data_IF_742758855448
#
_entry.id   IF_742758855448
#
_cell.length_a   1.000
_cell.length_b   1.000
_cell.length_c   1.000
_cell.angle_alpha   90.00
_cell.angle_beta   90.00
_cell.angle_gamma   90.00
#
_symmetry.space_group_name_H-M   'P 1'
#
loop_
_entity.id
_entity.type
_entity.pdbx_description
1 polymer ?
#
# COMPACT_ATOMS: atom_id res chain seq x y z
N UNK A 1 -15.58 6.99 15.08
CA UNK A 1 -17.73 6.78 16.00
C UNK A 1 -17.88 8.02 15.36
N UNK A 2 -17.46 8.98 16.44
CA UNK A 2 -18.15 10.38 16.01
C UNK A 2 -18.62 11.05 14.34
N UNK A 3 -17.68 11.11 13.81
CA UNK A 3 -17.65 11.19 12.64
C UNK A 3 -19.42 10.88 11.53
N UNK A 4 -19.14 9.42 11.59
CA UNK A 4 -20.25 8.30 11.25
C UNK A 4 -21.56 9.05 12.06
N UNK A 5 -21.72 9.23 13.24
CA UNK A 5 -22.64 9.86 14.25
C UNK A 5 -23.08 10.96 13.53
N UNK A 6 -22.22 12.26 12.93
CA UNK A 6 -22.55 13.14 12.42
C UNK A 6 -23.01 13.19 10.94
N UNK A 7 -22.51 12.21 10.28
CA UNK A 7 -22.85 11.96 9.12
C UNK A 7 -24.30 11.21 8.63
N UNK A 8 -24.57 10.20 9.79
CA UNK A 8 -26.21 10.22 10.06
C UNK A 8 -26.93 10.87 10.38
N UNK A 9 -26.32 11.87 10.92
CA UNK A 9 -27.95 13.11 12.03
C UNK A 9 -27.52 14.08 10.20
N UNK A 10 -27.04 14.75 9.51
CA UNK A 10 -26.57 15.34 8.42
C UNK A 10 -27.42 14.41 7.59
N UNK A 11 -27.61 13.28 6.76
CA UNK A 11 -28.44 12.62 6.23
C UNK A 11 -29.78 12.82 6.48
N UNK A 12 -29.90 13.05 7.94
CA UNK A 12 -31.23 12.59 8.11
C UNK A 12 -32.38 13.79 8.56
N UNK A 13 -31.21 14.87 8.57
CA UNK A 13 -31.82 16.43 8.89
C UNK A 13 -31.88 17.03 7.43
N UNK A 14 -31.21 16.68 6.72
CA UNK A 14 -30.85 17.77 4.91
C UNK A 14 -32.12 17.43 4.56
N UNK A 15 -32.56 18.68 3.49
CA UNK A 15 -33.49 18.20 2.37
C UNK A 15 -32.79 17.16 1.07
N UNK A 16 -33.32 15.76 1.29
CA UNK A 16 -33.11 15.26 0.12
C UNK A 16 -33.30 15.63 -1.36
N UNK A 17 -33.72 16.12 -1.51
CA UNK A 17 -34.80 16.93 -2.72
C UNK A 17 -33.71 17.92 -3.19
N UNK A 18 -32.96 18.55 -2.37
CA UNK A 18 -32.28 19.68 -2.96
C UNK A 18 -30.91 19.39 -2.82
N UNK A 19 -30.42 18.29 -2.14
CA UNK A 19 -29.36 17.59 -2.37
C UNK A 19 -29.26 16.06 -3.42
N UNK A 20 -30.09 15.95 -4.14
CA UNK A 20 -30.67 15.03 -5.46
C UNK A 20 -30.04 16.27 -6.64
N UNK A 21 -30.87 17.20 -6.39
CA UNK A 21 -30.95 18.22 -7.39
C UNK A 21 -29.58 19.03 -7.80
N UNK A 22 -29.08 19.46 -6.98
CA UNK A 22 -27.41 19.93 -6.58
C UNK A 22 -26.30 18.96 -7.28
N UNK A 23 -26.46 17.59 -7.02
CA UNK A 23 -25.73 16.67 -7.05
C UNK A 23 -26.12 16.34 -8.86
N UNK A 24 -27.03 16.33 -9.63
CA UNK A 24 -27.43 16.17 -10.60
C UNK A 24 -27.08 17.03 -11.45
N UNK A 25 -26.78 18.39 -11.03
CA UNK A 25 -26.81 19.70 -12.00
C UNK A 25 -25.06 19.71 -11.85
N UNK A 26 -24.53 18.50 -11.02
CA UNK A 26 -22.79 18.70 -11.08
C UNK A 26 -22.61 17.58 -12.07
N UNK A 27 -23.12 16.58 -11.86
CA UNK A 27 -22.76 15.55 -12.65
C UNK A 27 -23.10 15.65 -14.24
N UNK A 28 -24.64 16.20 -14.38
CA UNK A 28 -24.44 17.19 -15.90
C UNK A 28 -23.37 18.24 -16.28
N UNK A 29 -23.05 19.04 -15.22
CA UNK A 29 -21.91 20.03 -15.76
C UNK A 29 -20.15 19.24 -15.90
N UNK A 30 -20.30 18.29 -15.26
CA UNK A 30 -19.22 17.08 -15.30
C UNK A 30 -19.26 16.67 -16.42
N UNK A 31 -20.33 16.30 -16.98
CA UNK A 31 -20.71 15.35 -18.22
C UNK A 31 -20.73 16.73 -19.69
N UNK A 32 -21.15 17.24 -19.29
CA UNK A 32 -21.15 18.47 -20.86
C UNK A 32 -20.08 19.33 -20.59
N UNK A 33 -18.73 19.38 -19.74
CA UNK A 33 -17.82 20.52 -20.19
C UNK A 33 -18.34 21.89 -19.41
N UNK A 34 -19.90 21.87 -19.44
CA UNK A 34 -20.63 23.38 -19.54
C UNK A 34 -20.47 23.63 -17.91
N UNK A 35 -20.53 25.22 -17.61
CA UNK A 35 -20.40 25.47 -16.55
C UNK A 35 -19.09 25.49 -15.31
N UNK A 36 -19.58 25.94 -14.44
CA UNK A 36 -18.43 26.16 -13.18
C UNK A 36 -18.63 24.92 -11.91
N UNK A 37 -17.85 24.14 -12.37
CA UNK A 37 -17.72 22.62 -10.88
C UNK A 37 -17.77 23.15 -9.41
N UNK A 38 -17.07 24.36 -9.44
CA UNK A 38 -16.65 24.86 -7.82
C UNK A 38 -18.29 25.64 -7.51
N UNK A 39 -18.93 26.72 -8.37
CA UNK A 39 -20.18 27.34 -8.09
C UNK A 39 -21.43 25.88 -7.74
N UNK A 40 -21.21 24.94 -8.74
CA UNK A 40 -22.79 23.66 -8.27
C UNK A 40 -21.58 23.23 -6.82
N UNK A 41 -20.47 23.15 -6.96
CA UNK A 41 -19.92 22.01 -5.56
C UNK A 41 -20.36 22.73 -4.15
N UNK A 42 -20.34 24.55 -4.46
CA UNK A 42 -21.32 25.22 -3.37
C UNK A 42 -22.16 24.86 -3.31
N UNK A 43 -23.09 25.07 -3.77
CA UNK A 43 -24.57 24.48 -3.99
C UNK A 43 -24.90 23.76 -3.93
N UNK A 44 -23.91 22.57 -3.85
CA UNK A 44 -24.37 21.31 -3.22
C UNK A 44 -23.70 21.05 -1.48
N UNK A 45 -22.68 21.55 -1.32
CA UNK A 45 -22.39 21.60 0.16
C UNK A 45 -23.13 22.58 0.62
N UNK A 46 -23.72 24.18 0.50
CA UNK A 46 -25.05 24.45 0.53
C UNK A 46 -26.29 23.57 1.13
N UNK A 47 -26.37 22.65 0.27
CA UNK A 47 -28.04 21.46 0.58
C UNK A 47 -27.58 20.49 1.28
N UNK A 48 -26.25 20.51 1.96
CA UNK A 48 -25.86 19.74 3.18
C UNK A 48 -25.28 18.28 2.41
N UNK A 49 -25.09 18.14 0.91
CA UNK A 49 -24.14 17.22 0.35
C UNK A 49 -22.83 17.43 0.79
N UNK A 50 -22.41 15.52 1.25
CA UNK A 50 -21.31 15.46 2.18
C UNK A 50 -19.97 15.74 0.66
N UNK A 51 -18.43 15.73 1.58
CA UNK A 51 -17.16 15.78 0.17
C UNK A 51 -17.39 14.08 -0.50
N UNK A 52 -17.66 13.41 0.28
CA UNK A 52 -18.09 11.81 -1.22
C UNK A 52 -19.09 11.90 -1.94
N UNK A 53 -19.98 12.32 -1.62
CA UNK A 53 -21.10 12.25 -2.22
C UNK A 53 -20.99 13.84 -3.79
N UNK A 54 -20.52 14.78 -3.50
CA UNK A 54 -19.97 15.93 -4.60
C UNK A 54 -18.71 14.67 -5.26
N UNK A 55 -17.64 14.28 -4.78
CA UNK A 55 -16.86 14.03 -5.43
C UNK A 55 -17.06 12.30 -6.80
N UNK A 56 -18.14 11.91 -5.82
CA UNK A 56 -18.98 10.69 -6.37
C UNK A 56 -19.73 11.41 -7.47
N UNK A 57 -20.53 11.95 -7.52
CA UNK A 57 -21.41 12.59 -8.75
C UNK A 57 -20.33 13.73 -10.28
N UNK A 58 -19.44 13.40 -9.83
CA UNK A 58 -18.09 14.33 -10.72
C UNK A 58 -17.60 12.49 -10.97
N UNK A 59 -17.06 11.75 -10.67
CA UNK A 59 -16.43 10.69 -10.58
C UNK A 59 -17.53 10.18 -12.15
N UNK A 60 -18.77 9.77 -11.90
CA UNK A 60 -19.72 9.12 -12.45
C UNK A 60 -19.11 9.59 -13.95
N UNK A 61 -18.76 10.71 -14.38
CA UNK A 61 -18.55 11.50 -15.82
C UNK A 61 -17.07 11.25 -16.33
N UNK A 62 -16.37 11.61 -15.04
CA UNK A 62 -14.74 11.54 -15.48
C UNK A 62 -13.94 10.16 -14.95
N UNK A 63 -14.74 9.50 -14.23
CA UNK A 63 -13.92 8.16 -14.07
C UNK A 63 -13.25 8.27 -12.56
N UNK A 64 -11.84 7.82 -12.35
CA UNK A 64 -10.76 7.47 -11.35
C UNK A 64 -9.65 7.06 -11.98
N UNK A 65 -8.56 8.18 -12.30
CA UNK A 65 -6.89 8.30 -12.83
C UNK A 65 -6.71 6.46 -12.10
N UNK A 66 -6.37 6.24 -12.89
CA UNK A 66 -5.51 4.31 -12.08
C UNK A 66 -3.86 4.44 -12.89
N UNK A 67 -2.97 4.70 -11.83
CA UNK A 67 -1.39 4.61 -12.17
C UNK A 67 -1.05 3.71 -13.23
N UNK A 68 -0.60 3.98 -13.74
CA UNK A 68 1.08 2.70 -14.09
C UNK A 68 1.88 2.84 -13.06
N UNK A 69 2.19 1.76 -12.47
CA UNK A 69 3.31 1.68 -11.92
C UNK A 69 4.84 0.98 -13.19
N UNK A 70 5.83 1.79 -13.01
CA UNK A 70 7.24 1.80 -13.85
C UNK A 70 8.22 1.57 -12.40
N UNK A 71 8.87 0.64 -12.74
CA UNK A 71 10.02 0.25 -11.59
C UNK A 71 11.01 0.48 -12.65
N UNK A 72 12.33 1.17 -11.87
CA UNK A 72 13.37 0.94 -11.90
C UNK A 72 14.46 0.23 -11.38
N UNK A 73 15.29 0.07 -12.68
CA UNK A 73 16.53 -1.37 -12.09
C UNK A 73 17.90 -1.33 -12.95
N UNK A 74 18.90 -1.54 -11.82
CA UNK A 74 20.21 -1.10 -11.78
C UNK A 74 21.15 0.56 -11.42
N UNK A 75 19.74 1.50 -11.27
CA UNK A 75 20.41 2.71 -9.98
C UNK A 75 20.70 2.15 -8.93
N UNK A 76 20.30 1.44 -8.17
CA UNK A 76 20.66 1.35 -6.90
C UNK A 76 22.07 1.07 -6.85
N UNK A 77 21.94 -0.38 -7.42
CA UNK A 77 23.04 -1.67 -7.72
C UNK A 77 24.62 -0.70 -8.36
N UNK A 78 24.41 0.36 -9.03
CA UNK A 78 25.61 1.29 -9.60
C UNK A 78 26.31 1.99 -8.29
N UNK A 79 25.64 2.40 -7.73
CA UNK A 79 26.34 3.30 -6.80
C UNK A 79 27.33 2.16 -5.55
N UNK A 80 26.70 0.46 -5.47
CA UNK A 80 27.55 0.32 -4.46
C UNK A 80 28.48 -0.89 -5.49
N UNK A 81 28.81 -0.21 -7.05
CA UNK A 81 29.82 -1.51 -7.47
C UNK A 81 31.28 -1.41 -6.22
N UNK A 82 31.70 -2.61 -7.02
CA UNK A 82 32.99 -2.68 -6.08
C UNK A 82 32.88 -3.14 -4.56
N UNK A 83 31.59 -2.73 -3.75
CA UNK A 83 31.12 -3.24 -2.53
C UNK A 83 31.22 -4.44 -2.08
N UNK A 84 32.03 -4.36 -1.75
CA UNK A 84 32.33 -6.37 -0.67
C UNK A 84 30.94 -6.77 0.11
N UNK A 85 30.39 -6.03 0.77
CA UNK A 85 29.27 -6.54 1.63
C UNK A 85 27.79 -6.37 0.56
N UNK A 86 27.60 -5.67 -0.41
CA UNK A 86 26.53 -5.35 -1.25
C UNK A 86 26.89 -6.99 -2.03
N UNK A 87 28.23 -7.35 -2.68
CA UNK A 87 28.26 -8.63 -3.18
C UNK A 87 27.76 -9.86 -2.70
N UNK A 88 28.57 -9.85 -1.22
CA UNK A 88 27.53 -10.96 -0.34
C UNK A 88 26.29 -11.06 -0.47
N UNK A 89 26.03 -10.16 -0.25
CA UNK A 89 24.40 -10.68 -0.54
C UNK A 89 23.93 -11.22 -1.50
N UNK A 90 24.38 -10.39 -2.84
CA UNK A 90 23.76 -11.02 -3.87
C UNK A 90 24.19 -12.50 -4.25
N UNK A 91 25.48 -12.55 -3.67
CA UNK A 91 25.70 -14.22 -3.62
C UNK A 91 25.01 -15.05 -2.93
N UNK A 92 24.27 -14.61 -0.97
CA UNK A 92 23.03 -15.22 -1.21
C UNK A 92 22.00 -15.61 -0.94
N UNK A 93 21.46 -14.03 -2.09
CA UNK A 93 20.32 -14.32 -2.85
C UNK A 93 20.50 -15.43 -4.12
N UNK A 94 21.49 -15.63 -4.27
CA UNK A 94 21.68 -16.46 -5.57
C UNK A 94 21.86 -17.74 -5.28
N UNK A 95 22.74 -18.18 -4.09
CA UNK A 95 22.83 -19.50 -3.13
C UNK A 95 21.20 -20.34 -2.84
N UNK A 96 20.24 -18.99 -2.09
CA UNK A 96 18.61 -19.18 -2.02
C UNK A 96 18.49 -19.69 -3.18
N UNK A 97 18.20 -18.96 -4.24
CA UNK A 97 17.62 -19.08 -5.44
C UNK A 97 18.29 -20.83 -6.40
N UNK A 98 19.83 -21.19 -5.75
CA UNK A 98 20.34 -22.42 -6.50
C UNK A 98 19.37 -23.66 -5.64
N UNK A 99 19.39 -23.40 -4.11
CA UNK A 99 18.49 -23.82 -3.25
C UNK A 99 17.27 -24.34 -3.22
N UNK A 100 16.30 -23.85 -3.32
CA UNK A 100 14.75 -23.17 -3.92
C UNK A 100 14.12 -23.37 -4.72
N UNK A 101 14.81 -23.62 -5.66
CA UNK A 101 14.60 -23.36 -7.42
C UNK A 101 13.97 -22.33 -8.15
N UNK A 102 13.93 -21.09 -6.96
CA UNK A 102 13.35 -19.94 -7.51
C UNK A 102 13.95 -18.64 -6.37
N UNK A 103 14.03 -17.43 -6.99
CA UNK A 103 14.49 -16.28 -6.32
C UNK A 103 13.56 -16.03 -5.12
N UNK A 104 14.09 -15.52 -4.41
CA UNK A 104 13.47 -14.83 -2.82
C UNK A 104 12.28 -13.77 -3.91
N UNK A 105 11.19 -13.55 -3.52
CA UNK A 105 10.26 -12.94 -4.27
C UNK A 105 8.88 -12.14 -2.77
N UNK A 106 9.34 -10.90 -2.88
CA UNK A 106 8.76 -9.67 -2.37
C UNK A 106 7.45 -8.72 -3.09
N UNK A 107 6.09 -8.67 -2.54
CA UNK A 107 5.71 -8.01 -2.81
C UNK A 107 5.70 -6.58 -2.10
N UNK A 108 5.64 -5.11 -2.40
CA UNK A 108 5.81 -3.84 -1.80
C UNK A 108 4.49 -3.09 -1.56
N UNK A 109 3.84 -3.19 -0.64
CA UNK A 109 2.54 -2.64 -0.64
C UNK A 109 2.49 -1.36 -0.03
N UNK A 110 1.08 -0.65 -0.84
CA UNK A 110 0.87 0.77 -0.26
C UNK A 110 -0.23 0.34 0.12
N UNK A 111 -0.77 0.23 1.24
CA UNK A 111 -2.84 -0.01 1.67
C UNK A 111 -3.50 1.08 1.96
N UNK A 112 -4.54 1.30 2.05
CA UNK A 112 -5.17 2.73 2.20
C UNK A 112 -5.26 3.81 1.43
N UNK A 113 -5.62 4.99 2.04
CA UNK A 113 -5.06 6.35 1.00
C UNK A 113 -3.15 6.70 1.85
N UNK A 114 -2.92 6.05 1.72
CA UNK A 114 -1.32 6.79 1.68
C UNK A 114 -0.54 6.52 0.17
N UNK A 115 0.00 7.74 0.13
CA UNK A 115 0.10 8.02 -1.21
C UNK A 115 2.19 7.97 -1.27
N UNK A 116 2.75 7.93 0.13
CA UNK A 116 3.86 7.99 0.00
C UNK A 116 4.86 6.99 -0.67
N UNK A 117 5.61 7.16 -1.68
CA UNK A 117 5.92 6.25 -2.65
C UNK A 117 7.30 5.79 -2.98
N UNK A 118 8.05 7.22 -2.22
CA UNK A 118 9.55 7.38 -2.19
C UNK A 118 10.51 6.09 -2.30
N UNK A 119 10.20 5.50 -0.78
CA UNK A 119 10.74 4.71 0.04
C UNK A 119 10.33 3.35 -0.65
N UNK A 120 8.79 3.00 -1.07
CA UNK A 120 8.23 1.73 -1.38
C UNK A 120 9.42 1.29 -2.91
N UNK A 121 9.57 2.52 -3.32
CA UNK A 121 10.06 2.28 -4.87
C UNK A 121 11.90 2.17 -4.68
N UNK A 122 12.43 3.15 -4.01
CA UNK A 122 13.59 2.79 -3.23
C UNK A 122 13.92 1.39 -3.26
N UNK A 123 13.29 0.95 -1.83
CA UNK A 123 13.26 -0.55 -1.65
C UNK A 123 13.12 -1.36 -3.02
N UNK A 124 12.30 -1.39 -3.45
CA UNK A 124 11.69 -2.09 -5.06
C UNK A 124 13.10 -2.04 -6.29
N UNK A 125 13.52 -0.88 -5.98
CA UNK A 125 14.45 -0.64 -7.19
C UNK A 125 16.25 -1.64 -6.54
N UNK A 126 16.39 -1.33 -5.52
CA UNK A 126 17.31 -2.11 -3.90
C UNK A 126 17.46 -3.31 -4.37
N UNK A 127 16.16 -3.86 -3.80
CA UNK A 127 16.17 -5.34 -3.58
C UNK A 127 16.41 -6.35 -5.40
N UNK A 128 15.31 -5.22 -5.90
CA UNK A 128 15.68 -6.26 -7.56
C UNK A 128 17.27 -6.21 -7.65
N UNK A 129 17.90 -5.04 -7.68
CA UNK A 129 19.44 -5.17 -8.12
C UNK A 129 20.63 -6.02 -6.72
N UNK A 130 19.23 -6.22 -5.67
CA UNK A 130 20.18 -7.73 -4.86
C UNK A 130 19.88 -8.92 -5.68
N UNK A 131 19.14 -8.97 -6.15
CA UNK A 131 18.49 -10.36 -6.68
C UNK A 131 17.36 -10.65 -6.48
N UNK A 132 16.79 -10.12 -5.73
CA UNK A 132 15.28 -10.61 -5.27
C UNK A 132 13.60 -10.57 -6.42
N UNK A 133 13.11 -11.57 -7.25
CA UNK A 133 11.83 -10.74 -7.53
C UNK A 133 11.15 -10.00 -6.92
N UNK A 134 11.13 -8.65 -7.24
CA UNK A 134 10.16 -7.65 -6.46
C UNK A 134 8.94 -7.30 -7.59
N UNK A 135 7.52 -7.51 -7.07
CA UNK A 135 6.58 -6.75 -7.40
C UNK A 135 6.00 -5.49 -6.31
N UNK A 136 5.40 -4.60 -7.28
CA UNK A 136 5.06 -3.01 -6.36
C UNK A 136 3.58 -3.10 -6.70
N UNK A 137 2.65 -3.25 -5.75
CA UNK A 137 1.84 -3.18 -5.66
C UNK A 137 0.79 -2.12 -6.39
N UNK A 138 -0.18 -1.95 -6.85
CA UNK A 138 -1.08 -0.39 -7.14
C UNK A 138 -0.88 0.33 -5.39
N UNK A 139 -1.41 1.99 -5.47
CA UNK A 139 -1.43 2.47 -4.43
C UNK A 139 -2.91 2.25 -4.43
N UNK A 140 -3.40 2.46 -2.95
CA UNK A 140 -4.85 2.29 -2.69
C UNK A 140 -5.36 1.54 -2.39
N UNK A 141 -4.60 -0.07 -2.09
CA UNK A 141 -5.03 -0.96 -1.98
C UNK A 141 -5.63 -1.77 -0.66
N UNK A 142 -6.89 -1.89 -0.64
CA UNK A 142 -7.48 -2.95 1.03
C UNK A 142 -6.10 -4.09 1.13
N UNK A 143 -6.60 -4.46 2.58
CA UNK A 143 -5.39 -5.61 3.13
C UNK A 143 -6.02 -6.62 2.26
N UNK A 144 -7.46 -6.56 1.66
CA UNK A 144 -7.76 -8.33 1.29
C UNK A 144 -7.04 -8.08 -0.40
N UNK A 145 -7.22 -6.73 -0.93
CA UNK A 145 -6.51 -7.10 -1.96
C UNK A 145 -5.27 -6.92 -2.41
N UNK A 146 -4.27 -6.66 -1.17
CA UNK A 146 -3.15 -7.06 -1.03
C UNK A 146 -2.93 -8.52 -0.52
N UNK A 147 -3.45 -9.02 0.20
CA UNK A 147 -2.99 -10.48 0.65
C UNK A 147 -3.66 -11.15 -1.07
N UNK A 148 -4.55 -10.90 -1.96
CA UNK A 148 -4.70 -11.55 -3.10
C UNK A 148 -3.72 -11.93 -3.72
N UNK A 149 -2.87 -9.98 -3.74
CA UNK A 149 -1.81 -10.24 -4.89
C UNK A 149 -1.13 -10.88 -4.25
N UNK A 150 -0.50 -11.24 -2.92
CA UNK A 150 0.40 -11.90 -2.24
C UNK A 150 0.18 -12.93 -2.92
N UNK A 151 -0.61 -14.43 -2.76
CA UNK A 151 -0.78 -15.53 -2.97
C UNK A 151 -1.06 -15.50 -4.68
N UNK A 152 -1.58 -14.70 -5.53
CA UNK A 152 -1.63 -14.83 -6.87
C UNK A 152 0.02 -15.18 -7.32
N UNK A 153 0.61 -13.72 -7.22
CA UNK A 153 1.83 -14.14 -7.14
C UNK A 153 3.54 -15.29 -6.53
N UNK A 154 2.61 -16.00 -5.36
CA UNK A 154 3.02 -16.74 -4.48
C UNK A 154 4.42 -16.33 -4.22
N UNK A 155 4.46 -15.07 -3.41
CA UNK A 155 5.47 -14.29 -2.86
C UNK A 155 5.75 -15.02 -1.37
N UNK A 156 6.74 -14.61 -0.99
CA UNK A 156 7.81 -15.30 0.35
C UNK A 156 7.40 -14.24 0.77
N UNK A 157 7.08 -13.11 0.72
CA UNK A 157 7.61 -12.14 1.71
C UNK A 157 6.18 -11.09 1.45
N UNK A 158 5.81 -9.87 1.92
CA UNK A 158 4.60 -8.80 2.10
C UNK A 158 5.45 -7.91 3.06
N UNK A 159 5.95 -7.03 1.98
CA UNK A 159 6.39 -5.46 2.81
C UNK A 159 5.71 -4.36 2.95
N UNK A 160 5.06 -4.62 3.96
CA UNK A 160 4.28 -2.77 3.88
C UNK A 160 5.10 -2.05 3.98
N UNK A 161 5.02 -1.22 3.48
CA UNK A 161 5.40 0.42 3.32
C UNK A 161 4.55 1.36 3.96
N UNK A 162 4.38 1.66 4.86
CA UNK A 162 3.13 2.92 6.07
C UNK A 162 4.54 4.21 6.75
N UNK A 163 3.44 4.82 6.33
CA UNK A 163 4.12 6.67 6.63
C UNK A 163 2.67 7.16 6.73
N UNK A 164 1.53 6.99 7.09
CA UNK A 164 0.33 7.58 6.95
C UNK A 164 -0.48 6.93 8.46
N UNK A 165 0.41 6.46 9.16
CA UNK A 165 -0.30 5.87 11.02
C UNK A 165 -1.12 5.34 10.98
N UNK A 166 -1.66 4.00 9.53
CA UNK A 166 -2.32 3.17 9.53
C UNK A 166 -2.15 1.86 9.86
N UNK A 167 -0.87 1.59 9.88
CA UNK A 167 -0.02 0.53 10.46
C UNK A 167 -0.93 -0.28 11.72
N UNK A 168 -0.88 0.10 12.29
CA UNK A 168 -1.98 -0.80 13.96
C UNK A 168 -3.75 -0.90 13.15
N UNK A 169 -3.60 -0.75 12.18
CA UNK A 169 -5.17 -1.22 11.73
C UNK A 169 -4.77 -1.92 10.59
N UNK A 170 -3.88 -1.54 9.70
CA UNK A 170 -3.94 -1.94 8.00
C UNK A 170 -2.94 -3.18 8.18
N UNK A 171 -2.52 -3.25 9.13
CA UNK A 171 -1.11 -4.68 9.32
C UNK A 171 -1.90 -5.70 9.51
N UNK A 172 -2.49 -5.91 11.06
CA UNK A 172 -3.13 -7.03 11.22
C UNK A 172 -3.92 -7.63 10.00
N UNK A 173 -5.10 -6.54 9.97
CA UNK A 173 -5.53 -7.01 8.94
C UNK A 173 -5.55 -7.57 7.47
N UNK A 174 -3.95 -7.50 7.16
CA UNK A 174 -3.48 -8.04 6.46
C UNK A 174 -3.18 -9.15 6.60
N UNK A 175 -2.20 -9.87 7.69
CA UNK A 175 -2.08 -10.90 8.23
C UNK A 175 -3.26 -11.79 8.55
N UNK A 176 -4.37 -11.33 9.33
CA UNK A 176 -5.91 -11.68 9.54
C UNK A 176 -6.25 -12.51 7.50
N UNK A 177 -6.07 -11.31 6.28
CA UNK A 177 -6.60 -11.54 5.61
C UNK A 177 -5.91 -12.97 4.75
N UNK A 178 -4.82 -13.42 4.85
CA UNK A 178 -3.63 -14.00 4.59
C UNK A 178 -3.43 -15.40 5.15
N UNK A 179 -4.06 -15.38 6.37
CA UNK A 179 -4.55 -16.76 7.08
C UNK A 179 -5.83 -17.22 6.68
N UNK A 180 -6.93 -16.17 6.60
CA UNK A 180 -8.16 -16.53 5.95
C UNK A 180 -8.39 -17.35 4.89
N UNK A 181 -7.14 -16.93 3.88
CA UNK A 181 -7.14 -17.49 2.65
C UNK A 181 -6.17 -18.34 2.88
N UNK A 182 -5.74 -19.31 3.89
CA UNK A 182 -4.70 -20.36 4.21
C UNK A 182 -2.75 -20.15 3.90
N UNK A 183 -2.42 -19.01 3.91
CA UNK A 183 -1.15 -18.23 3.26
C UNK A 183 -0.49 -17.82 4.49
N UNK A 184 -0.48 -18.56 5.51
CA UNK A 184 0.53 -18.04 6.75
C UNK A 184 1.78 -17.91 6.97
N UNK A 185 2.00 -18.73 5.63
CA UNK A 185 3.77 -19.13 4.99
C UNK A 185 4.11 -17.89 4.39
N UNK A 186 2.88 -17.09 3.87
CA UNK A 186 3.48 -15.47 3.45
C UNK A 186 3.83 -14.49 4.58
N UNK A 187 5.12 -14.38 4.61
CA UNK A 187 6.09 -13.43 5.73
C UNK A 187 5.42 -11.62 5.75
N UNK A 188 5.24 -11.45 7.16
CA UNK A 188 4.65 -9.97 6.65
C UNK A 188 5.52 -9.07 7.40
N UNK A 189 6.72 -8.18 6.65
CA UNK A 189 7.22 -7.02 7.09
C UNK A 189 6.72 -5.80 6.76
N UNK A 190 6.75 -4.71 7.94
CA UNK A 190 6.74 -3.27 7.46
C UNK A 190 7.90 -2.45 7.95
N UNK A 191 7.77 -1.13 7.27
CA UNK A 191 8.93 -0.52 7.01
C UNK A 191 8.03 1.36 6.70
N UNK A 192 8.77 2.14 7.23
CA UNK A 192 8.34 3.39 6.83
C UNK A 192 8.28 4.60 8.34
N UNK A 193 7.57 4.45 8.49
CA UNK A 193 7.59 5.58 9.94
C UNK A 193 6.40 4.97 10.93
N UNK A 194 7.21 3.67 11.58
CA UNK A 194 6.37 3.28 12.62
C UNK A 194 6.87 4.16 13.64
N UNK A 195 6.24 4.68 14.91
CA UNK A 195 6.44 4.71 16.44
C UNK A 195 7.01 3.52 16.81
N UNK A 196 8.47 3.63 17.89
CA UNK A 196 8.93 2.76 18.64
C UNK A 196 7.94 1.44 19.50
N UNK A 197 6.45 2.63 20.34
CA UNK A 197 5.58 2.00 21.11
C UNK A 197 4.62 1.13 20.28
N UNK A 198 4.75 1.02 18.90
CA UNK A 198 3.44 0.40 18.58
C UNK A 198 4.65 -1.24 17.86
N UNK A 199 5.63 -1.13 18.35
CA UNK A 199 6.69 -2.18 17.38
C UNK A 199 6.17 -3.66 18.51
N UNK A 200 6.13 -3.68 19.31
CA UNK A 200 5.14 -5.05 20.40
C UNK A 200 4.02 -5.23 20.09
N UNK A 201 2.79 -4.33 19.69
CA UNK A 201 1.72 -4.66 19.04
C UNK A 201 1.79 -5.33 17.77
N UNK A 202 2.26 -4.69 16.93
CA UNK A 202 2.56 -4.71 15.15
C UNK A 202 3.08 -6.67 15.41
N UNK A 203 4.24 -7.19 16.06
CA UNK A 203 4.89 -8.19 16.54
C UNK A 203 3.91 -9.18 16.65
N UNK A 204 3.07 -8.79 18.06
CA UNK A 204 1.72 -9.75 18.30
C UNK A 204 0.84 -9.68 17.39
N UNK A 205 0.74 -8.93 16.29
CA UNK A 205 -0.51 -9.58 15.32
C UNK A 205 0.18 -9.94 14.42
N UNK A 206 1.48 -10.35 14.28
CA UNK A 206 1.95 -11.43 13.20
C UNK A 206 3.51 -10.71 11.93
N UNK A 207 3.14 -9.89 11.91
CA UNK A 207 4.48 -9.15 11.93
C UNK A 207 5.74 -9.40 11.85
N UNK A 208 6.88 -9.89 11.38
CA UNK A 208 8.09 -10.68 11.66
C UNK A 208 8.79 -9.72 11.90
N UNK A 209 9.16 -8.66 10.98
CA UNK A 209 10.57 -7.36 10.77
C UNK A 209 9.44 -6.39 10.87
N UNK A 210 10.41 -5.20 11.57
CA UNK A 210 10.00 -3.87 11.31
C UNK A 210 11.24 -2.74 11.04
N UNK A 211 11.13 -2.14 9.98
CA UNK A 211 12.18 -1.45 9.32
C UNK A 211 12.16 -0.05 9.21
N UNK A 212 12.27 0.78 10.08
CA UNK A 212 12.44 2.57 10.37
C UNK A 212 13.08 2.86 9.59
N UNK A 213 13.05 4.69 9.63
CA UNK A 213 13.81 5.51 9.07
C UNK A 213 15.65 5.46 9.20
N UNK A 214 16.14 5.17 8.03
CA UNK A 214 17.49 5.28 8.13
C UNK A 214 18.33 4.06 7.91
N UNK A 215 17.01 3.24 7.86
CA UNK A 215 17.55 1.24 8.01
C UNK A 215 18.41 1.21 6.34
N UNK A 216 19.65 0.33 6.57
CA UNK A 216 20.56 -0.09 5.95
C UNK A 216 19.85 -1.42 4.96
N UNK A 217 19.93 -0.73 3.47
CA UNK A 217 19.18 -1.39 2.35
C UNK A 217 19.77 -3.41 2.45
N UNK A 218 20.90 -3.26 2.34
CA UNK A 218 21.72 -4.63 2.60
C UNK A 218 21.65 -5.30 3.54
N UNK A 219 21.39 -5.11 4.76
CA UNK A 219 21.07 -5.40 6.06
C UNK A 219 19.48 -5.79 6.23
N UNK A 220 18.91 -5.04 5.79
CA UNK A 220 17.63 -5.55 5.95
C UNK A 220 17.33 -6.56 4.68
N UNK A 221 17.91 -6.94 3.54
CA UNK A 221 17.81 -7.69 2.67
C UNK A 221 18.16 -9.24 3.10
N UNK A 222 19.31 -8.94 4.24
CA UNK A 222 19.73 -10.71 4.56
C UNK A 222 19.12 -10.94 5.80
N UNK A 223 18.33 -9.70 6.78
CA UNK A 223 17.13 -10.21 7.64
C UNK A 223 15.96 -10.69 6.89
N UNK A 224 15.78 -9.83 6.01
CA UNK A 224 14.64 -10.77 5.23
C UNK A 224 14.63 -11.94 4.44
N UNK A 225 15.94 -12.29 3.56
CA UNK A 225 16.32 -13.58 3.59
C UNK A 225 16.44 -14.89 4.57
N UNK A 226 17.10 -14.36 5.96
CA UNK A 226 17.06 -15.03 6.70
C UNK A 226 15.73 -15.95 7.52
N UNK A 227 14.54 -14.62 7.65
CA UNK A 227 13.15 -15.28 7.81
C UNK A 227 12.49 -15.56 6.72
N UNK A 228 12.54 -15.47 5.56
CA UNK A 228 12.04 -16.53 4.48
C UNK A 228 13.06 -18.18 4.61
N UNK A 229 14.14 -18.26 4.69
CA UNK A 229 14.63 -19.58 4.70
C UNK A 229 13.94 -19.95 6.15
N UNK A 230 14.35 -18.93 7.64
CA UNK A 230 13.54 -20.36 8.67
C UNK A 230 12.13 -20.52 8.79
N UNK A 231 11.08 -19.90 7.46
CA UNK A 231 9.93 -20.10 7.54
C UNK A 231 9.43 -21.38 7.21
N UNK A 232 10.73 -21.69 6.22
CA UNK A 232 10.72 -22.87 5.57
C UNK A 232 11.47 -24.40 5.91
N UNK A 233 12.43 -23.72 7.01
CA UNK A 233 12.74 -25.01 7.80
C UNK A 233 12.16 -25.15 8.77
#
# INVERSE_FOLDING_TARGET
EAQVARLKEIRATRDAAAVEATLGALEEAARSGQGNLLALAVEAARARATVGEISMAMEKALGRHKAEVRTLSGVYGAAYEGDADFAAIQQEVEDFAREEGRRPRMLVVKMGQDGHDRGAKVIATAFADIGFDVDVGPLFQTPEEAARDAIDNDVHVVGISSQAAGHKTLAPKLVEALKEAGAEDIIVICGGVIPQQDYDYLYEHGVKAIFGPGTNIPEAARNILRLVRAARG
#
